data_IF_742746316683
#
_entry.id   IF_742746316683
#
_cell.length_a   1.000
_cell.length_b   1.000
_cell.length_c   1.000
_cell.angle_alpha   90.00
_cell.angle_beta   90.00
_cell.angle_gamma   90.00
#
_symmetry.space_group_name_H-M   'P 1'
#
loop_
_entity.id
_entity.type
_entity.pdbx_description
1 polymer ?
#
# COMPACT_ATOMS: atom_id res chain seq x y z
N UNK A 1 5.05 16.71 53.40
CA UNK A 1 5.27 16.35 52.18
C UNK A 1 4.02 17.06 51.84
N UNK A 2 4.82 17.95 50.51
CA UNK A 2 3.41 18.67 49.96
C UNK A 2 2.47 18.31 49.19
N UNK A 3 1.15 18.14 49.00
CA UNK A 3 0.29 17.86 48.04
C UNK A 3 0.97 17.97 46.99
N UNK A 4 1.15 18.77 46.64
CA UNK A 4 1.60 19.54 44.83
C UNK A 4 2.75 18.19 44.76
N UNK A 5 3.65 17.82 45.64
CA UNK A 5 4.41 16.92 45.08
C UNK A 5 4.10 15.48 44.96
N UNK A 6 2.95 15.35 45.55
CA UNK A 6 2.32 14.07 45.10
C UNK A 6 1.75 13.92 43.78
N UNK A 7 1.16 14.99 43.75
CA UNK A 7 -0.22 15.06 42.39
C UNK A 7 1.43 14.94 41.01
N UNK A 8 2.31 15.64 41.30
CA UNK A 8 3.73 15.73 40.11
C UNK A 8 3.91 14.62 40.15
N UNK A 9 4.12 13.52 41.62
CA UNK A 9 4.92 12.03 40.97
C UNK A 9 3.91 10.97 40.15
N UNK A 10 2.87 11.45 40.50
CA UNK A 10 1.09 10.45 40.28
C UNK A 10 1.53 10.85 38.64
N UNK A 11 1.77 12.44 37.96
CA UNK A 11 1.40 12.58 36.97
C UNK A 11 3.12 12.03 36.20
N UNK A 12 3.98 12.14 36.93
CA UNK A 12 5.22 11.46 36.49
C UNK A 12 5.34 10.20 36.07
N UNK A 13 4.64 9.13 36.93
CA UNK A 13 4.42 7.95 37.20
C UNK A 13 3.71 7.68 35.62
N UNK A 14 2.23 8.67 35.66
CA UNK A 14 1.43 7.98 34.30
C UNK A 14 1.95 8.56 33.02
N UNK A 15 2.86 9.37 33.13
CA UNK A 15 3.49 9.99 31.78
C UNK A 15 4.22 8.78 31.26
N UNK A 16 5.63 8.45 32.67
CA UNK A 16 6.63 7.11 32.44
C UNK A 16 5.68 6.02 31.92
N UNK A 17 4.49 5.72 32.25
CA UNK A 17 3.90 4.49 32.10
C UNK A 17 3.12 4.74 31.30
N UNK A 18 2.64 5.47 30.08
CA UNK A 18 1.78 5.73 28.83
C UNK A 18 3.62 5.44 28.09
N UNK A 19 4.10 6.16 28.35
CA UNK A 19 5.65 6.12 27.19
C UNK A 19 6.14 4.58 27.19
N UNK A 20 6.27 3.65 28.55
CA UNK A 20 6.46 2.33 28.34
C UNK A 20 5.50 1.68 27.48
N UNK A 21 4.26 2.03 27.97
CA UNK A 21 3.17 1.23 26.82
C UNK A 21 3.59 1.42 25.40
N UNK A 22 3.69 2.25 25.00
CA UNK A 22 3.91 2.65 23.65
C UNK A 22 4.90 2.13 22.90
N UNK A 23 6.24 2.25 23.99
CA UNK A 23 7.57 1.87 23.11
C UNK A 23 7.34 0.11 23.37
N UNK A 24 6.92 -0.43 24.14
CA UNK A 24 6.63 -1.82 23.98
C UNK A 24 5.30 -2.42 22.91
N UNK A 25 4.76 -1.62 23.03
CA UNK A 25 3.43 -1.31 21.70
C UNK A 25 4.27 -1.83 20.51
N UNK A 26 5.67 -0.20 20.34
CA UNK A 26 6.07 -0.50 19.37
C UNK A 26 6.75 -1.59 18.84
N UNK A 27 7.84 -2.30 19.54
CA UNK A 27 8.35 -3.42 19.99
C UNK A 27 7.99 -4.82 19.75
N UNK A 28 6.90 -5.26 20.25
CA UNK A 28 5.81 -6.24 20.27
C UNK A 28 5.06 -6.24 19.09
N UNK A 29 4.43 -5.06 18.55
CA UNK A 29 3.97 -5.58 17.22
C UNK A 29 4.59 -6.39 16.15
N UNK A 30 4.26 -7.24 15.65
CA UNK A 30 4.60 -8.43 14.47
C UNK A 30 5.04 -7.28 13.41
N UNK A 31 6.22 -7.86 13.33
CA UNK A 31 7.24 -7.09 12.02
C UNK A 31 7.57 -8.42 10.72
N UNK A 32 7.37 -8.04 9.83
CA UNK A 32 8.12 -9.09 8.44
C UNK A 32 8.63 -10.38 9.25
N UNK A 33 9.25 -10.49 10.32
CA UNK A 33 9.83 -12.02 10.44
C UNK A 33 9.08 -13.02 10.56
N UNK A 34 7.17 -12.46 11.32
CA UNK A 34 6.45 -13.20 11.00
C UNK A 34 5.63 -13.40 9.76
N UNK A 35 5.42 -14.42 9.49
CA UNK A 35 5.32 -15.01 7.92
C UNK A 35 4.01 -14.18 7.90
N UNK A 36 3.15 -13.46 8.26
CA UNK A 36 1.23 -13.08 8.28
C UNK A 36 2.09 -11.69 8.63
N UNK A 37 3.07 -11.25 8.12
CA UNK A 37 3.43 -9.55 9.16
C UNK A 37 4.11 -8.79 8.02
N UNK A 38 5.04 -9.71 7.05
CA UNK A 38 6.38 -9.21 6.33
C UNK A 38 5.87 -8.17 5.16
N UNK A 39 4.23 -7.89 5.07
CA UNK A 39 4.58 -6.63 4.26
C UNK A 39 4.20 -5.56 5.30
N UNK A 40 4.15 -5.65 6.35
CA UNK A 40 4.46 -4.40 7.75
C UNK A 40 5.31 -3.24 7.19
N UNK A 41 6.52 -3.73 6.26
CA UNK A 41 7.55 -2.78 5.84
C UNK A 41 7.11 -1.79 5.03
N UNK A 42 6.06 -2.12 3.98
CA UNK A 42 5.76 -1.19 3.33
C UNK A 42 5.04 0.17 3.72
N UNK A 43 4.16 0.06 5.12
CA UNK A 43 3.93 1.05 5.85
C UNK A 43 5.26 1.71 6.89
N UNK A 44 5.84 0.78 7.68
CA UNK A 44 6.88 1.45 8.41
C UNK A 44 8.08 1.89 7.52
N UNK A 45 8.50 1.71 6.44
CA UNK A 45 9.10 2.37 5.84
C UNK A 45 8.82 3.85 5.23
N UNK A 46 7.87 3.87 5.22
CA UNK A 46 6.72 4.92 4.52
C UNK A 46 7.24 6.16 5.53
N UNK A 47 7.25 6.14 6.93
CA UNK A 47 7.62 7.10 7.86
C UNK A 47 8.96 7.52 7.53
N UNK A 48 10.48 6.96 7.16
CA UNK A 48 10.97 7.15 6.84
C UNK A 48 11.63 8.03 6.27
N UNK A 49 10.73 8.13 5.10
CA UNK A 49 10.73 9.00 3.89
C UNK A 49 10.87 10.83 4.27
N UNK A 50 12.08 11.26 3.43
CA UNK A 50 11.79 12.73 4.20
C UNK A 50 10.70 13.60 3.42
N UNK A 51 10.11 14.52 4.39
CA UNK A 51 9.19 15.33 4.10
C UNK A 51 9.06 15.92 2.59
N UNK A 52 7.82 16.09 2.36
CA UNK A 52 7.75 16.24 0.24
C UNK A 52 8.67 15.97 -0.72
N UNK A 53 9.01 14.50 -0.43
CA UNK A 53 9.43 14.07 -1.40
C UNK A 53 8.98 12.88 -2.11
N UNK A 54 8.07 12.93 -2.14
CA UNK A 54 6.88 11.84 -3.23
C UNK A 54 6.22 12.63 -3.64
N UNK A 55 6.60 12.65 -5.16
CA UNK A 55 5.50 13.15 -6.19
C UNK A 55 4.19 12.18 -6.68
N UNK A 56 4.16 10.91 -6.66
CA UNK A 56 3.41 10.28 -6.60
C UNK A 56 2.91 9.24 -5.63
N UNK A 57 1.61 8.98 -5.44
CA UNK A 57 1.27 7.64 -3.98
C UNK A 57 0.58 7.10 -4.64
N UNK A 58 0.89 5.86 -4.60
CA UNK A 58 -0.16 4.38 -5.16
C UNK A 58 -0.37 3.89 -3.85
N UNK A 59 -1.57 3.56 -3.53
CA UNK A 59 -2.57 3.21 -2.74
C UNK A 59 -3.31 2.36 -2.56
N UNK A 60 -3.27 0.79 -2.11
CA UNK A 60 -4.54 0.04 -2.03
C UNK A 60 -4.21 -1.50 -1.70
N UNK A 61 -3.98 -2.70 -1.93
CA UNK A 61 -4.06 -3.95 -1.41
C UNK A 61 -2.43 -4.38 -1.75
N UNK A 62 -2.80 -5.37 -1.92
CA UNK A 62 -1.17 -6.08 -2.31
C UNK A 62 -0.87 -6.49 -3.44
N UNK A 63 -1.67 -5.94 -4.98
CA UNK A 63 -1.25 -5.67 -6.28
C UNK A 63 -0.38 -4.78 -6.36
N UNK A 64 -0.48 -3.38 -5.22
CA UNK A 64 0.16 -2.26 -5.36
C UNK A 64 1.80 -2.62 -5.18
N UNK A 65 1.53 -3.31 -3.55
CA UNK A 65 3.75 -3.62 -3.40
C UNK A 65 3.92 -4.35 -4.02
N UNK A 66 3.74 -5.21 -4.67
CA UNK A 66 4.29 -6.21 -5.51
C UNK A 66 4.38 -6.06 -6.62
N UNK A 67 3.47 -5.02 -7.81
CA UNK A 67 3.24 -4.77 -8.99
C UNK A 67 3.46 -3.26 -9.51
N UNK A 68 4.17 -2.32 -8.59
CA UNK A 68 4.15 -1.25 -9.10
C UNK A 68 5.43 -0.68 -8.04
N UNK A 69 6.25 -0.33 -8.41
CA UNK A 69 7.72 0.00 -8.69
C UNK A 69 8.26 1.13 -9.00
N UNK A 70 8.16 2.26 -7.46
CA UNK A 70 8.42 3.22 -7.95
C UNK A 70 9.90 3.34 -8.32
N UNK A 71 10.67 2.84 -8.27
CA UNK A 71 12.43 2.55 -8.59
C UNK A 71 12.21 2.55 -10.56
N UNK A 72 11.13 1.73 -10.59
CA UNK A 72 10.96 1.61 -12.06
C UNK A 72 10.89 3.38 -13.04
N UNK A 73 9.61 4.06 -12.39
CA UNK A 73 9.28 5.18 -12.56
C UNK A 73 10.92 6.09 -12.37
N UNK A 74 11.54 5.90 -11.16
CA UNK A 74 12.96 6.80 -10.89
C UNK A 74 13.64 6.69 -11.97
N UNK A 75 13.91 5.33 -12.08
CA UNK A 75 14.97 4.60 -13.27
C UNK A 75 14.95 5.59 -14.40
N UNK A 76 13.21 5.89 -14.93
CA UNK A 76 13.13 5.55 -16.59
C UNK A 76 12.65 7.40 -16.82
N UNK A 77 12.32 7.75 -15.96
CA UNK A 77 12.04 9.57 -15.88
C UNK A 77 12.56 10.57 -14.66
N UNK A 78 13.00 10.06 -13.73
CA UNK A 78 13.51 10.73 -12.62
C UNK A 78 12.32 11.07 -11.49
N UNK A 79 11.51 10.75 -11.09
CA UNK A 79 10.22 10.78 -10.54
C UNK A 79 10.47 9.93 -9.75
N UNK A 80 9.72 10.38 -8.19
CA UNK A 80 9.81 9.99 -6.97
C UNK A 80 7.98 9.12 -7.04
N UNK A 81 8.23 8.17 -5.96
CA UNK A 81 6.74 7.54 -5.42
C UNK A 81 6.67 6.76 -4.19
N UNK A 82 5.71 6.14 -3.63
CA UNK A 82 5.74 5.14 -2.51
C UNK A 82 4.21 4.61 -3.49
N UNK A 83 4.63 3.08 -2.62
CA UNK A 83 3.54 1.83 -2.58
C UNK A 83 3.07 1.70 -1.67
N UNK A 84 2.17 2.71 -0.85
CA UNK A 84 1.65 2.52 0.29
C UNK A 84 0.43 1.58 0.31
N UNK A 85 0.33 0.06 1.00
CA UNK A 85 -0.27 -0.64 0.36
C UNK A 85 -0.19 -1.85 1.60
N UNK A 86 -1.15 -2.51 2.19
CA UNK A 86 -1.34 -3.27 3.04
C UNK A 86 -2.02 -4.90 2.06
N UNK A 87 -1.97 -5.93 2.25
CA UNK A 87 -2.50 -7.06 2.10
C UNK A 87 -3.93 -6.86 2.55
N UNK A 88 -4.95 -7.20 1.34
CA UNK A 88 -6.42 -6.69 1.63
C UNK A 88 -6.87 -5.36 2.04
N UNK A 89 -5.82 -4.59 1.77
CA UNK A 89 -6.35 -2.98 2.26
C UNK A 89 -7.81 -2.52 1.65
N UNK A 90 -8.71 -2.41 1.75
CA UNK A 90 -10.28 -1.87 1.38
C UNK A 90 -10.07 -0.62 1.04
N UNK A 91 -10.93 0.25 0.73
CA UNK A 91 -11.27 1.45 0.38
C UNK A 91 -11.16 2.49 1.46
N UNK A 92 -12.28 2.08 3.04
CA UNK A 92 -12.13 2.78 3.89
C UNK A 92 -10.62 3.17 4.35
N UNK A 93 -9.98 1.85 4.53
CA UNK A 93 -8.76 2.22 5.00
C UNK A 93 -7.27 2.43 4.37
N UNK A 94 -7.78 2.73 2.93
CA UNK A 94 -7.11 3.74 1.87
C UNK A 94 -7.30 4.90 2.01
N UNK A 95 -8.39 5.33 2.34
CA UNK A 95 -8.72 6.68 2.97
C UNK A 95 -7.58 7.37 3.95
N UNK A 96 -7.75 6.46 5.43
CA UNK A 96 -6.98 6.59 6.28
C UNK A 96 -5.58 6.64 6.23
N UNK A 97 -5.06 5.66 5.25
CA UNK A 97 -3.66 5.61 4.63
C UNK A 97 -3.55 7.01 3.70
N UNK A 98 -3.88 7.68 2.97
CA UNK A 98 -3.97 8.65 1.80
C UNK A 98 -3.98 9.91 2.92
N UNK A 99 -4.79 10.17 4.14
CA UNK A 99 -4.98 11.26 4.87
C UNK A 99 -3.53 11.18 6.13
N UNK A 100 -3.07 10.04 6.37
CA UNK A 100 -1.81 9.89 6.78
C UNK A 100 -0.75 10.30 5.88
N UNK A 101 -0.43 10.23 4.73
CA UNK A 101 0.34 10.35 3.90
C UNK A 101 0.47 12.01 3.81
N UNK A 102 -0.53 12.57 3.29
CA UNK A 102 -0.11 13.65 3.35
C UNK A 102 0.41 14.65 4.66
N UNK A 103 0.04 14.50 6.00
CA UNK A 103 0.57 14.95 6.54
C UNK A 103 2.26 15.14 6.55
N UNK A 104 2.88 13.84 5.97
CA UNK A 104 4.51 13.85 5.33
C UNK A 104 5.00 14.20 4.03
N UNK A 105 4.13 14.17 3.08
CA UNK A 105 4.13 14.43 1.27
C UNK A 105 3.07 14.90 0.98
N UNK A 106 3.70 15.39 0.12
CA UNK A 106 2.14 16.49 -0.60
C UNK A 106 2.51 15.60 -2.17
N UNK A 107 2.03 14.87 -2.71
CA UNK A 107 1.89 13.73 -4.28
C UNK A 107 0.82 15.07 -4.78
N UNK A 108 1.74 14.71 -5.91
CA UNK A 108 0.77 15.63 -6.96
C UNK A 108 -0.71 14.54 -7.47
N UNK A 109 -0.28 13.62 -7.53
CA UNK A 109 -1.44 12.18 -8.03
C UNK A 109 -1.02 11.22 -6.25
N UNK A 110 -2.58 10.71 -6.56
CA UNK A 110 -2.89 9.32 -5.84
C UNK A 110 -3.27 8.60 -6.64
N UNK A 111 -2.62 7.07 -6.72
CA UNK A 111 -2.77 6.15 -7.43
C UNK A 111 -3.39 5.41 -6.59
N UNK A 112 -5.62 5.29 -6.79
CA UNK A 112 -6.15 4.47 -6.06
C UNK A 112 -6.26 3.03 -6.90
N UNK A 113 -5.87 1.68 -6.25
CA UNK A 113 -6.12 0.57 -6.80
C UNK A 113 -7.50 0.31 -6.17
N UNK A 114 -8.32 -0.31 -7.62
CA UNK A 114 -9.85 0.03 -7.39
C UNK A 114 -10.28 -2.28 -7.28
N UNK A 115 -9.13 -2.68 -7.11
CA UNK A 115 -9.49 -4.49 -6.62
C UNK A 115 -10.75 -4.30 -5.35
N UNK A 116 -10.31 -4.00 -4.68
CA UNK A 116 -11.29 -4.03 -3.45
C UNK A 116 -12.65 -3.12 -3.47
N UNK A 117 -12.65 -2.70 -4.66
CA UNK A 117 -14.18 -1.88 -4.34
C UNK A 117 -15.18 -2.88 -4.65
N UNK A 118 -15.02 -4.16 -5.01
CA UNK A 118 -16.30 -4.94 -5.55
C UNK A 118 -15.89 -6.14 -4.55
N UNK A 119 -15.36 -5.94 -3.17
CA UNK A 119 -14.80 -7.13 -2.22
C UNK A 119 -16.42 -7.02 -1.43
N UNK A 120 -16.54 -7.87 -1.03
CA UNK A 120 -18.09 -7.51 -0.11
C UNK A 120 -17.33 -7.15 1.46
N UNK A 121 -18.36 -6.28 1.97
CA UNK A 121 -17.95 -5.98 3.61
C UNK A 121 -17.12 -7.04 4.61
N UNK A 122 -17.45 -8.31 4.32
CA UNK A 122 -17.52 -9.42 4.98
C UNK A 122 -15.86 -9.51 4.98
N UNK A 123 -14.91 -9.06 3.88
CA UNK A 123 -13.66 -9.12 4.19
C UNK A 123 -13.18 -7.90 5.06
N UNK A 124 -13.64 -7.73 5.63
CA UNK A 124 -13.09 -6.90 7.00
C UNK A 124 -12.83 -8.07 8.46
N UNK A 125 -12.07 -8.66 8.01
CA UNK A 125 -11.49 -9.79 9.07
C UNK A 125 -10.22 -9.11 10.22
N UNK A 126 -10.11 -9.36 11.13
CA UNK A 126 -9.15 -8.92 12.07
C UNK A 126 -7.71 -8.43 12.12
N UNK A 127 -7.69 -9.54 10.85
CA UNK A 127 -6.13 -9.86 10.54
C UNK A 127 -5.80 -8.59 10.00
N UNK A 128 -7.29 -8.12 8.63
CA UNK A 128 -6.65 -7.02 7.28
C UNK A 128 -6.87 -6.03 7.91
N UNK A 129 -7.88 -5.63 8.88
CA UNK A 129 -7.92 -4.64 9.91
C UNK A 129 -6.67 -4.03 10.86
N UNK A 130 -5.68 -5.17 11.49
CA UNK A 130 -5.01 -4.87 11.95
C UNK A 130 -3.49 -4.54 10.99
N UNK A 131 -3.51 -5.27 9.92
CA UNK A 131 -2.17 -4.81 8.81
C UNK A 131 -2.21 -3.50 8.34
N UNK A 132 -3.90 -3.14 8.71
CA UNK A 132 -3.62 -1.84 7.94
C UNK A 132 -3.53 -1.23 9.15
N UNK A 133 -4.18 -0.93 10.75
CA UNK A 133 -4.31 0.32 11.59
C UNK A 133 -2.81 -0.40 12.30
N UNK A 134 -2.10 -1.40 12.78
CA UNK A 134 -1.01 -1.32 13.99
C UNK A 134 0.17 -0.59 13.57
N UNK A 135 0.24 -0.45 12.22
CA UNK A 135 1.86 -0.65 11.99
C UNK A 135 1.55 1.27 11.73
N UNK A 136 0.20 2.08 11.69
CA UNK A 136 0.18 3.72 11.73
C UNK A 136 0.66 4.19 13.02
N UNK A 137 1.29 5.17 12.75
CA UNK A 137 1.67 5.95 14.51
C UNK A 137 0.69 6.17 14.84
N UNK A 138 0.51 6.87 16.27
CA UNK A 138 -0.44 7.04 17.06
C UNK A 138 -0.42 9.01 16.83
N UNK A 139 -1.45 8.59 16.13
CA UNK A 139 -1.93 10.04 15.55
C UNK A 139 -3.47 10.39 15.38
N UNK A 140 -3.85 12.16 15.22
CA UNK A 140 -5.38 12.29 15.36
C UNK A 140 -5.72 11.47 13.80
N UNK A 141 -4.79 11.05 12.62
CA UNK A 141 -5.83 10.31 11.80
C UNK A 141 -6.14 8.62 11.97
N UNK A 142 -4.82 8.15 13.07
CA UNK A 142 -5.13 6.57 13.73
C UNK A 142 -6.32 6.48 14.87
N UNK A 143 -6.59 7.96 15.32
CA UNK A 143 -7.62 7.32 16.44
C UNK A 143 -9.01 7.92 15.49
N UNK A 144 -8.80 8.51 14.14
CA UNK A 144 -10.09 8.87 13.63
C UNK A 144 -10.54 7.51 12.74
N UNK A 145 -9.28 6.95 12.39
CA UNK A 145 -9.57 5.70 11.59
C UNK A 145 -10.17 4.59 12.84
N UNK A 146 -10.13 4.56 13.98
CA UNK A 146 -10.40 3.43 14.79
C UNK A 146 -11.80 4.13 15.47
N UNK A 147 -12.62 5.11 14.67
CA UNK A 147 -13.26 5.67 15.46
C UNK A 147 -14.65 5.48 14.13
N UNK A 148 -14.35 5.29 12.83
CA UNK A 148 -14.60 5.28 11.82
C UNK A 148 -15.62 3.55 11.93
N UNK A 149 -16.93 4.06 11.19
CA UNK A 149 -18.38 3.18 11.22
C UNK A 149 -17.52 1.81 10.54
N UNK A 150 -16.90 2.10 9.83
CA UNK A 150 -16.51 0.29 8.44
C UNK A 150 -14.89 0.13 9.81
N UNK A 151 -15.21 0.22 10.72
CA UNK A 151 -14.02 -0.21 11.82
C UNK A 151 -14.66 -0.77 12.69
N UNK A 152 -14.74 -2.58 12.36
CA UNK A 152 -15.34 -3.77 12.89
C UNK A 152 -14.99 -4.12 14.39
N UNK A 153 -13.76 -3.38 14.44
CA UNK A 153 -13.63 -4.04 16.09
C UNK A 153 -14.03 -3.47 16.92
N UNK A 154 -14.20 -4.12 18.03
CA UNK A 154 -15.02 -3.00 19.32
C UNK A 154 -14.49 -3.32 20.46
N UNK A 155 -14.83 -2.38 21.76
CA UNK A 155 -14.40 -3.15 22.88
C UNK A 155 -13.10 -2.62 23.39
N UNK A 156 -12.58 -3.68 23.65
CA UNK A 156 -11.20 -4.09 24.02
C UNK A 156 -10.03 -4.06 23.12
N UNK A 157 -10.99 -4.48 22.62
CA UNK A 157 -10.00 -4.17 20.74
C UNK A 157 -9.61 -3.44 20.09
N UNK A 158 -10.47 -1.94 20.32
CA UNK A 158 -10.31 -0.66 19.64
C UNK A 158 -9.04 -0.26 20.69
N UNK A 159 -9.05 -0.29 21.72
CA UNK A 159 -7.72 -0.50 22.96
C UNK A 159 -6.81 -0.59 22.79
N UNK A 160 -6.76 -1.94 22.19
CA UNK A 160 -5.40 -2.83 21.56
C UNK A 160 -4.97 -2.12 20.61
N UNK A 161 -5.47 -1.57 19.84
CA UNK A 161 -5.21 -0.65 18.35
C UNK A 161 -4.19 0.74 18.79
N UNK A 162 -5.14 1.00 19.95
CA UNK A 162 -4.18 2.65 20.66
C UNK A 162 -2.78 2.16 21.38
N UNK A 163 -2.56 0.86 22.01
CA UNK A 163 -1.76 0.20 23.08
C UNK A 163 -1.63 -1.32 22.47
N UNK A 164 -0.56 -1.54 20.91
CA UNK A 164 -0.65 -2.80 20.69
C UNK A 164 0.47 -3.64 22.16
N UNK A 165 0.59 -3.30 22.98
CA UNK A 165 1.34 -4.17 24.30
C UNK A 165 0.34 -4.90 24.55
N UNK A 166 -0.76 -4.31 24.80
CA UNK A 166 -1.94 -5.50 25.04
C UNK A 166 -2.35 -6.69 24.48
N UNK A 167 -2.22 -6.60 22.91
CA UNK A 167 -2.60 -7.25 22.94
C UNK A 167 -1.12 -8.63 22.02
N UNK A 168 0.06 -7.71 21.81
CA UNK A 168 1.42 -8.19 21.22
C UNK A 168 2.37 -8.93 22.45
N UNK A 169 1.79 -8.64 24.31
CA UNK A 169 2.68 -8.78 25.09
C UNK A 169 3.21 -10.35 25.23
N UNK A 170 2.49 -11.68 24.40
CA UNK A 170 2.83 -12.72 24.63
C UNK A 170 3.83 -13.16 23.73
N UNK A 171 4.31 -11.82 22.67
CA UNK A 171 5.38 -12.28 22.08
C UNK A 171 6.65 -11.70 22.86
N UNK A 172 7.01 -11.52 23.93
CA UNK A 172 7.89 -11.16 25.01
C UNK A 172 9.48 -12.36 24.64
N UNK A 173 9.24 -13.07 24.48
CA UNK A 173 10.00 -14.68 24.64
C UNK A 173 10.36 -14.91 22.88
N UNK A 174 9.31 -14.22 22.20
CA UNK A 174 9.90 -14.44 20.64
C UNK A 174 10.46 -12.99 19.89
N UNK A 175 11.15 -11.86 20.73
CA UNK A 175 11.28 -11.32 19.89
C UNK A 175 12.83 -11.41 19.59
N UNK A 176 13.31 -10.65 18.46
CA UNK A 176 14.50 -11.24 17.93
C UNK A 176 14.86 -9.79 17.76
N UNK A 177 16.74 -9.78 16.84
CA UNK A 177 17.00 -8.67 16.29
C UNK A 177 16.40 -7.58 15.11
N UNK A 178 15.51 -8.68 14.55
CA UNK A 178 14.72 -8.19 13.66
C UNK A 178 13.31 -7.00 14.20
N UNK A 179 12.95 -7.06 15.47
CA UNK A 179 11.96 -6.71 15.83
C UNK A 179 12.78 -5.14 16.64
N UNK A 180 14.06 -5.15 16.57
CA UNK A 180 14.49 -4.09 16.78
C UNK A 180 14.99 -3.02 15.41
N UNK A 181 15.23 -3.39 14.41
CA UNK A 181 15.63 -3.08 13.19
C UNK A 181 14.27 -1.77 13.09
N UNK A 182 13.03 -2.27 13.33
CA UNK A 182 12.07 -0.68 13.47
C UNK A 182 12.78 0.55 14.26
N UNK A 183 13.87 0.40 14.94
CA UNK A 183 14.28 1.50 15.75
C UNK A 183 15.21 2.40 14.64
N UNK A 184 15.80 0.90 13.65
CA UNK A 184 17.17 1.57 13.13
C UNK A 184 16.98 2.13 11.48
N UNK A 185 17.52 3.13 11.38
CA UNK A 185 17.10 3.85 10.56
C UNK A 185 17.74 3.44 8.78
N UNK A 186 18.31 2.52 9.38
CA UNK A 186 19.53 1.74 8.23
C UNK A 186 19.12 0.61 7.30
N UNK A 187 18.01 -0.01 7.77
CA UNK A 187 17.61 -1.37 6.68
C UNK A 187 16.34 -0.75 6.60
N UNK A 188 16.13 -1.04 4.93
CA UNK A 188 14.98 -0.89 4.66
C UNK A 188 14.87 -2.05 3.59
N UNK A 189 13.61 -2.99 3.71
CA UNK A 189 13.28 -3.98 3.29
C UNK A 189 12.66 -3.91 1.64
N UNK A 190 12.00 -2.57 1.74
CA UNK A 190 10.95 -2.45 0.18
C UNK A 190 12.09 -1.40 -0.30
N UNK A 191 11.49 -1.41 -1.61
CA UNK A 191 12.14 0.10 -2.54
C UNK A 191 10.88 1.16 -2.72
N UNK A 192 11.01 1.84 -1.89
CA UNK A 192 9.92 2.89 -1.60
C UNK A 192 8.47 2.17 -1.73
N UNK A 193 8.16 0.93 -0.68
CA UNK A 193 7.03 0.18 -0.64
C UNK A 193 7.02 -0.71 -1.54
N UNK A 194 7.71 -0.63 -2.52
CA UNK A 194 7.72 -2.12 -3.62
C UNK A 194 8.68 -3.05 -2.83
N UNK A 195 7.55 -4.34 -2.96
CA UNK A 195 8.18 -5.91 -2.65
C UNK A 195 9.11 -6.56 -3.53
N UNK A 196 10.55 -6.54 -3.67
CA UNK A 196 11.38 -7.06 -5.17
C UNK A 196 10.78 -8.51 -4.95
N UNK A 197 10.08 -9.44 -6.19
CA UNK A 197 10.29 -10.60 -6.36
C UNK A 197 10.52 -11.21 -7.56
N UNK A 198 11.14 -12.15 -7.35
CA UNK A 198 11.63 -13.02 -8.34
C UNK A 198 11.09 -14.17 -8.70
N UNK A 199 10.60 -14.98 -8.05
CA UNK A 199 9.57 -16.22 -7.81
C UNK A 199 9.09 -16.19 -9.68
N UNK A 200 9.23 -16.83 -10.33
CA UNK A 200 7.76 -17.18 -11.25
C UNK A 200 6.89 -18.60 -10.79
N UNK A 201 6.30 -18.71 -10.80
CA UNK A 201 4.97 -19.35 -10.74
C UNK A 201 3.55 -19.17 -11.77
N UNK A 202 4.10 -19.87 -13.30
CA UNK A 202 2.72 -19.67 -14.30
C UNK A 202 0.71 -19.79 -13.73
N UNK A 203 1.01 -18.53 -14.22
CA UNK A 203 -0.93 -18.90 -14.28
C UNK A 203 -1.41 -19.87 -15.35
N UNK A 204 -2.31 -20.74 -14.76
CA UNK A 204 -3.38 -22.14 -15.89
C UNK A 204 -2.25 -23.11 -15.79
N UNK A 205 -3.27 -24.49 -16.60
CA UNK A 205 -2.57 -25.58 -16.58
C UNK A 205 -2.12 -25.61 -18.00
N UNK A 206 -2.69 -25.01 -19.13
CA UNK A 206 -2.45 -25.22 -20.36
C UNK A 206 -2.28 -23.51 -20.91
N UNK A 207 -1.33 -22.89 -21.14
CA UNK A 207 -1.31 -21.95 -21.96
C UNK A 207 -0.53 -22.74 -23.39
N UNK A 208 -1.19 -22.76 -24.14
CA UNK A 208 -0.60 -22.84 -25.38
C UNK A 208 0.01 -21.96 -25.65
N UNK A 209 1.61 -22.52 -26.12
CA UNK A 209 2.87 -21.83 -26.40
C UNK A 209 2.67 -21.43 -27.45
N UNK A 210 1.43 -21.29 -28.97
CA UNK A 210 1.78 -21.69 -30.07
C UNK A 210 0.41 -20.16 -30.58
N UNK A 211 0.05 -19.42 -29.22
CA UNK A 211 -1.01 -18.48 -29.24
C UNK A 211 -1.17 -16.95 -28.72
N UNK A 212 -0.44 -16.01 -29.59
CA UNK A 212 -0.79 -14.74 -29.03
C UNK A 212 -2.34 -14.59 -28.81
N UNK A 213 -2.67 -15.18 -28.08
CA UNK A 213 -3.70 -14.84 -27.40
C UNK A 213 -3.58 -14.04 -25.99
N UNK A 214 -3.99 -13.06 -26.43
CA UNK A 214 -4.30 -12.05 -24.85
C UNK A 214 -5.60 -12.94 -23.79
N UNK A 215 -4.91 -13.84 -22.56
CA UNK A 215 -5.48 -14.74 -21.53
C UNK A 215 -6.56 -13.70 -21.28
N UNK A 216 -7.65 -14.15 -21.70
CA UNK A 216 -8.89 -13.27 -21.09
C UNK A 216 -8.68 -13.34 -19.41
N UNK A 217 -9.02 -12.87 -18.46
CA UNK A 217 -9.27 -13.37 -17.49
C UNK A 217 -10.61 -14.16 -16.89
N UNK A 218 -9.82 -15.14 -16.17
CA UNK A 218 -10.95 -16.09 -16.01
C UNK A 218 -12.08 -15.73 -15.27
N UNK A 219 -12.90 -15.28 -15.62
CA UNK A 219 -14.23 -15.08 -15.23
C UNK A 219 -15.03 -16.17 -14.25
N UNK A 220 -14.16 -16.45 -13.84
CA UNK A 220 -15.14 -17.82 -12.74
C UNK A 220 -15.84 -17.44 -11.94
N UNK A 221 -17.36 -17.43 -12.69
CA UNK A 221 -18.55 -16.63 -11.75
C UNK A 221 -18.63 -15.01 -11.74
N UNK A 222 -18.78 -14.73 -12.88
CA UNK A 222 -19.64 -13.38 -13.01
C UNK A 222 -20.71 -13.53 -12.21
N UNK A 223 -21.04 -12.56 -11.11
CA UNK A 223 -21.93 -12.63 -10.59
C UNK A 223 -22.75 -11.31 -11.74
N UNK A 224 -23.51 -11.86 -12.73
CA UNK A 224 -23.95 -11.13 -13.30
C UNK A 224 -24.57 -9.57 -12.91
N UNK A 225 -24.63 -9.53 -11.63
CA UNK A 225 -25.37 -8.02 -11.19
C UNK A 225 -24.05 -7.46 -10.34
N UNK A 226 -22.97 -7.35 -10.88
CA UNK A 226 -21.36 -6.38 -10.45
C UNK A 226 -22.01 -5.17 -10.26
N UNK A 227 -22.58 -4.70 -9.57
CA UNK A 227 -23.07 -3.31 -9.09
C UNK A 227 -21.55 -2.76 -8.20
N UNK A 228 -21.37 -1.47 -8.33
CA UNK A 228 -20.54 -0.74 -7.35
C UNK A 228 -21.65 -0.81 -6.30
N UNK A 229 -21.42 -1.13 -5.16
CA UNK A 229 -21.90 -0.70 -3.46
C UNK A 229 -21.86 0.76 -3.67
N UNK A 230 -23.28 1.13 -2.84
CA UNK A 230 -23.56 2.81 -2.28
C UNK A 230 -22.74 2.76 -1.69
N UNK A 231 -21.79 1.97 -0.94
CA UNK A 231 -21.08 2.11 0.42
C UNK A 231 -19.49 2.42 -0.03
N UNK A 232 -19.19 1.60 -1.34
CA UNK A 232 -17.84 1.59 -1.73
C UNK A 232 -18.05 2.68 -2.45
N UNK A 233 -19.14 3.65 -3.16
CA UNK A 233 -19.02 4.64 -3.71
C UNK A 233 -18.94 6.09 -3.09
N UNK A 234 -19.55 5.96 -1.84
CA UNK A 234 -19.35 7.29 -0.72
C UNK A 234 -17.52 7.25 -0.08
N UNK A 235 -17.37 5.43 0.12
CA UNK A 235 -15.74 5.58 0.31
C UNK A 235 -15.05 6.55 -0.93
N UNK A 236 -15.05 6.07 -2.22
CA UNK A 236 -14.30 6.27 -3.49
C UNK A 236 -14.44 8.13 -3.55
N UNK A 237 -15.77 8.64 -3.30
CA UNK A 237 -15.96 9.97 -2.87
C UNK A 237 -15.02 10.77 -1.99
N UNK A 238 -15.43 10.40 -0.52
CA UNK A 238 -14.66 10.83 0.36
C UNK A 238 -13.25 10.65 -0.36
N UNK A 239 -12.47 10.20 -0.96
CA UNK A 239 -11.03 9.80 -1.23
C UNK A 239 -10.87 11.06 -1.88
N UNK A 240 -11.53 10.97 -3.40
CA UNK A 240 -11.61 12.02 -4.04
C UNK A 240 -11.63 13.56 -3.70
N UNK A 241 -12.67 13.99 -2.71
CA UNK A 241 -12.75 14.70 -2.15
C UNK A 241 -11.37 15.44 -1.10
N UNK A 242 -10.93 14.27 -0.66
CA UNK A 242 -9.73 14.41 0.00
C UNK A 242 -8.30 14.63 -0.88
N UNK A 243 -8.28 14.52 -1.69
CA UNK A 243 -7.19 14.41 -3.21
C UNK A 243 -7.53 15.66 -3.42
N UNK A 244 -8.52 15.80 -3.44
CA UNK A 244 -9.21 17.33 -4.42
C UNK A 244 -8.53 18.93 -3.32
N UNK A 245 -9.58 18.63 -2.16
CA UNK A 245 -9.30 19.37 -0.85
C UNK A 245 -7.66 19.72 -0.86
N UNK A 246 -6.49 18.85 -0.99
CA UNK A 246 -5.15 19.00 -0.93
C UNK A 246 -4.05 19.04 -2.02
N UNK A 247 -5.11 19.46 -3.38
CA UNK A 247 -4.50 19.78 -4.57
C UNK A 247 -4.13 18.87 -5.28
N UNK A 248 -4.01 17.50 -4.75
CA UNK A 248 -3.65 16.37 -5.40
C UNK A 248 -4.63 15.52 -6.49
N UNK A 249 -4.26 15.11 -7.53
CA UNK A 249 -5.37 14.38 -8.61
C UNK A 249 -5.25 13.12 -7.69
N UNK A 250 -6.51 12.54 -8.13
CA UNK A 250 -6.83 11.31 -7.86
C UNK A 250 -7.01 10.66 -9.38
N UNK A 251 -6.44 9.36 -9.58
CA UNK A 251 -6.30 8.59 -10.63
C UNK A 251 -6.69 6.95 -9.88
N UNK A 252 -7.52 6.55 -10.92
CA UNK A 252 -8.10 4.89 -10.65
C UNK A 252 -7.14 4.31 -11.69
N UNK A 253 -6.52 2.94 -10.85
CA UNK A 253 -5.78 2.32 -11.43
C UNK A 253 -6.01 0.78 -10.85
N UNK A 254 -6.23 -0.16 -11.89
CA UNK A 254 -6.31 -1.70 -11.66
C UNK A 254 -4.96 -2.25 -12.01
N UNK A 255 -4.21 -2.50 -11.16
CA UNK A 255 -2.91 -3.00 -11.27
C UNK A 255 -3.37 -5.09 -12.16
N UNK A 256 -2.59 -5.61 -12.84
CA UNK A 256 -3.07 -6.73 -13.86
C UNK A 256 -2.68 -7.71 -13.25
N UNK A 257 -4.04 -8.39 -12.83
CA UNK A 257 -4.69 -9.24 -12.25
C UNK A 257 -5.77 -10.28 -12.52
N UNK A 258 -5.67 -11.45 -13.25
CA UNK A 258 -6.43 -12.12 -13.79
C UNK A 258 -7.38 -13.37 -13.66
N UNK A 259 -7.47 -13.14 -11.63
CA UNK A 259 -8.43 -13.73 -11.01
C UNK A 259 -9.63 -13.70 -10.36
N UNK A 260 -9.45 -11.92 -10.70
CA UNK A 260 -10.62 -11.64 -9.44
C UNK A 260 -11.38 -10.39 -10.72
N UNK A 261 -10.63 -10.15 -11.24
CA UNK A 261 -10.91 -9.05 -12.42
C UNK A 261 -11.64 -9.10 -13.32
N UNK A 262 -12.60 -8.49 -13.79
CA UNK A 262 -13.70 -9.20 -14.86
C UNK A 262 -13.95 -7.33 -16.15
N UNK A 263 -14.31 -7.90 -17.43
CA UNK A 263 -14.30 -6.54 -18.24
C UNK A 263 -15.64 -5.92 -17.55
N UNK A 264 -16.56 -6.71 -17.03
CA UNK A 264 -17.72 -5.54 -16.33
C UNK A 264 -17.05 -5.16 -14.88
N UNK A 265 -16.49 -5.93 -14.20
CA UNK A 265 -16.05 -5.04 -13.09
C UNK A 265 -15.09 -3.55 -13.56
N UNK A 266 -14.40 -3.87 -14.52
CA UNK A 266 -13.66 -2.58 -15.61
C UNK A 266 -14.31 -1.74 -16.32
N UNK A 267 -16.03 -2.38 -17.23
CA UNK A 267 -16.88 -0.96 -17.20
C UNK A 267 -17.43 -0.44 -16.49
N UNK A 268 -18.00 -0.88 -15.37
CA UNK A 268 -18.17 -0.08 -13.99
C UNK A 268 -17.55 1.02 -13.52
N UNK A 269 -16.46 0.50 -13.37
CA UNK A 269 -14.99 1.65 -12.95
C UNK A 269 -15.25 2.80 -14.09
N UNK A 270 -14.99 2.13 -14.99
CA UNK A 270 -14.65 3.25 -16.32
C UNK A 270 -15.83 4.48 -16.49
N UNK A 271 -17.07 3.79 -15.99
CA UNK A 271 -18.45 3.83 -16.31
C UNK A 271 -18.23 5.77 -15.00
N UNK A 272 -18.03 4.91 -13.60
CA UNK A 272 -17.76 5.56 -12.35
C UNK A 272 -16.87 6.81 -12.77
N UNK A 273 -15.61 6.77 -13.43
CA UNK A 273 -14.64 7.33 -13.26
C UNK A 273 -14.78 8.64 -14.80
N UNK A 274 -16.05 8.15 -15.66
CA UNK A 274 -16.27 9.12 -16.69
C UNK A 274 -17.20 10.19 -15.97
N UNK A 275 -18.28 9.45 -15.46
CA UNK A 275 -19.34 10.51 -15.14
C UNK A 275 -18.87 11.43 -13.85
N UNK A 276 -17.26 11.08 -13.29
CA UNK A 276 -16.93 12.34 -12.34
C UNK A 276 -15.71 12.96 -12.89
N UNK A 277 -15.01 12.55 -14.50
CA UNK A 277 -13.55 13.08 -14.53
C UNK A 277 -12.91 12.77 -14.22
N UNK A 278 -12.97 11.60 -13.66
CA UNK A 278 -11.38 11.14 -13.27
C UNK A 278 -10.69 10.04 -14.42
N UNK A 279 -9.68 10.19 -13.96
CA UNK A 279 -8.72 8.90 -15.08
C UNK A 279 -8.48 8.06 -14.63
N UNK A 280 -8.98 6.57 -15.14
CA UNK A 280 -8.74 5.20 -14.82
C UNK A 280 -7.84 4.41 -15.84
N UNK A 281 -7.04 3.87 -15.13
CA UNK A 281 -5.92 2.65 -16.10
C UNK A 281 -6.00 1.31 -15.69
N UNK A 282 -6.77 0.84 -16.17
CA UNK A 282 -6.86 -0.78 -16.46
C UNK A 282 -5.79 -1.25 -17.20
N UNK A 283 -4.65 -1.84 -16.50
CA UNK A 283 -3.60 -2.49 -16.75
C UNK A 283 -3.64 -4.02 -17.48
N UNK A 284 -5.31 -4.49 -17.10
CA UNK A 284 -5.52 -6.16 -17.49
C UNK A 284 -5.86 -5.50 -18.85
N UNK A 285 -6.58 -4.77 -19.49
CA UNK A 285 -7.07 -4.80 -20.92
C UNK A 285 -6.65 -3.97 -21.42
N UNK A 286 -5.32 -3.18 -21.06
CA UNK A 286 -4.90 -1.64 -22.21
C UNK A 286 -3.70 -2.79 -22.74
N UNK A 287 -3.78 -2.03 -24.17
CA UNK A 287 -3.44 -2.79 -24.90
C UNK A 287 -1.91 -2.13 -25.15
N UNK A 288 -1.54 -1.48 -24.66
CA UNK A 288 0.12 -1.13 -24.47
C UNK A 288 1.16 -1.72 -23.20
N UNK A 289 0.44 -2.15 -23.00
CA UNK A 289 0.84 -3.25 -21.74
C UNK A 289 0.65 -4.66 -22.09
N UNK A 290 1.67 -5.69 -22.09
CA UNK A 290 2.23 -7.09 -22.46
C UNK A 290 2.40 -8.05 -21.28
N UNK A 291 1.31 -8.13 -20.32
CA UNK A 291 1.59 -9.25 -18.78
C UNK A 291 1.90 -10.47 -19.89
N UNK A 292 2.90 -11.22 -19.90
CA UNK A 292 2.96 -12.94 -19.95
C UNK A 292 2.71 -13.97 -18.33
N UNK A 293 1.55 -14.34 -18.42
CA UNK A 293 1.33 -14.91 -17.19
C UNK A 293 2.13 -16.07 -16.72
N UNK A 294 2.75 -16.69 -18.34
CA UNK A 294 3.94 -17.69 -17.93
C UNK A 294 5.37 -17.44 -17.15
N UNK A 295 5.30 -16.16 -16.94
CA UNK A 295 6.73 -15.53 -16.77
C UNK A 295 6.95 -14.19 -15.66
N UNK A 296 5.32 -13.77 -15.44
CA UNK A 296 5.44 -12.49 -14.79
C UNK A 296 4.65 -11.86 -13.75
N UNK A 297 4.36 -13.27 -13.48
CA UNK A 297 3.44 -13.78 -11.80
C UNK A 297 4.68 -14.78 -11.01
N UNK A 298 4.10 -14.16 -9.57
CA UNK A 298 5.00 -14.95 -8.60
C UNK A 298 4.55 -16.10 -8.10
N UNK A 299 3.19 -16.02 -8.30
CA UNK A 299 1.89 -17.45 -7.18
C UNK A 299 0.98 -17.62 -8.33
N UNK A 300 1.24 -17.40 -9.40
CA UNK A 300 0.05 -18.15 -10.31
C UNK A 300 -1.27 -17.14 -10.69
N UNK A 301 -0.59 -15.93 -10.69
CA UNK A 301 -2.00 -14.91 -11.18
C UNK A 301 -2.73 -14.23 -9.82
N UNK A 302 -2.08 -14.08 -8.62
CA UNK A 302 -2.66 -13.57 -8.15
C UNK A 302 -1.85 -12.09 -7.55
N UNK A 303 -0.35 -11.64 -7.98
CA UNK A 303 0.71 -11.20 -7.98
C UNK A 303 1.50 -11.03 -8.86
N UNK A 304 1.61 -9.70 -9.54
CA UNK A 304 3.13 -9.85 -10.53
C UNK A 304 4.47 -10.40 -9.56
N UNK A 305 5.17 -10.46 -9.97
CA UNK A 305 6.86 -10.44 -9.97
C UNK A 305 7.58 -9.31 -10.65
N UNK A 306 8.67 -9.40 -10.28
CA UNK A 306 9.76 -8.17 -11.18
C UNK A 306 9.81 -7.95 -11.81
N UNK A 307 9.29 -8.93 -13.26
CA UNK A 307 9.53 -8.93 -14.48
C UNK A 307 7.51 -8.04 -14.61
N UNK A 308 6.86 -8.78 -14.40
CA UNK A 308 5.65 -7.96 -14.50
C UNK A 308 5.26 -6.57 -14.15
N UNK A 309 6.37 -6.34 -12.85
CA UNK A 309 6.11 -4.98 -12.46
C UNK A 309 7.22 -4.10 -13.04
N UNK A 310 7.93 -4.48 -13.78
CA UNK A 310 9.01 -3.54 -14.65
C UNK A 310 8.41 -3.29 -16.13
N UNK A 311 7.04 -3.97 -16.49
CA UNK A 311 6.14 -3.32 -17.62
C UNK A 311 5.14 -2.53 -17.27
N UNK A 312 4.29 -2.59 -15.61
CA UNK A 312 3.55 -1.68 -15.08
C UNK A 312 4.69 -0.65 -15.21
N UNK A 313 5.83 -0.22 -14.52
CA UNK A 313 6.48 0.60 -14.25
C UNK A 313 6.80 1.38 -15.44
N UNK A 314 6.85 0.68 -16.70
CA UNK A 314 7.38 1.03 -18.00
C UNK A 314 5.99 1.96 -18.38
N UNK A 315 5.00 1.31 -18.12
CA UNK A 315 3.49 1.87 -18.92
C UNK A 315 3.55 3.42 -17.64
N UNK A 316 3.55 3.21 -16.63
CA UNK A 316 3.00 4.14 -15.55
C UNK A 316 4.20 5.50 -15.52
N UNK A 317 5.52 5.32 -16.24
CA UNK A 317 6.45 6.29 -16.66
C UNK A 317 6.05 6.84 -17.90
N UNK A 318 5.30 6.39 -19.29
CA UNK A 318 4.97 6.75 -19.71
C UNK A 318 3.32 7.92 -19.88
N UNK A 319 2.17 7.24 -19.04
CA UNK A 319 1.33 8.14 -18.48
C UNK A 319 1.95 8.81 -17.74
N UNK A 320 2.52 8.93 -16.94
CA UNK A 320 3.23 10.33 -15.72
C UNK A 320 3.78 11.47 -16.91
N UNK A 321 4.48 11.06 -18.08
CA UNK A 321 5.04 11.96 -18.79
C UNK A 321 3.86 12.64 -18.97
N UNK A 322 3.05 11.67 -19.77
CA UNK A 322 2.11 12.24 -20.85
C UNK A 322 0.79 13.22 -20.45
N UNK A 323 0.90 13.07 -19.20
CA UNK A 323 -0.13 13.54 -18.11
C UNK A 323 -0.08 14.67 -17.00
N UNK A 324 1.13 14.73 -16.25
CA UNK A 324 1.52 15.56 -15.42
C UNK A 324 2.87 16.22 -15.96
N UNK A 325 3.10 17.39 -15.63
CA UNK A 325 4.26 18.34 -15.07
C UNK A 325 5.58 17.55 -14.42
N UNK A 326 6.51 16.78 -14.76
CA UNK A 326 7.40 16.30 -14.13
C UNK A 326 9.09 16.98 -13.50
N UNK A 327 9.60 16.71 -12.77
CA UNK A 327 10.72 17.17 -12.38
C UNK A 327 11.90 15.78 -12.44
N UNK A 328 12.76 15.87 -13.03
CA UNK A 328 13.84 14.95 -12.61
C UNK A 328 14.48 15.39 -11.47
N UNK A 329 14.17 14.45 -10.56
CA UNK A 329 15.30 14.63 -9.59
C UNK A 329 16.45 14.08 -8.91
N UNK A 330 17.33 12.86 -10.33
CA UNK A 330 18.29 12.45 -10.01
C UNK A 330 19.21 13.27 -9.58
N UNK A 331 19.30 14.61 -10.34
CA UNK A 331 20.75 15.42 -9.62
C UNK A 331 20.63 16.07 -8.87
N UNK A 332 18.79 16.27 -7.89
CA UNK A 332 18.75 17.17 -6.85
C UNK A 332 19.87 16.12 -5.37
N UNK A 333 20.39 16.79 -4.93
CA UNK A 333 21.02 16.22 -3.63
C UNK A 333 19.96 16.35 -2.42
N UNK A 334 19.03 16.59 -2.47
CA UNK A 334 17.72 16.19 -1.65
C UNK A 334 16.86 14.82 -1.90
N UNK A 335 17.07 14.28 -3.19
CA UNK A 335 17.12 12.94 -3.25
C UNK A 335 18.32 12.27 -3.22
N UNK A 336 19.09 12.19 -2.72
CA UNK A 336 20.62 11.42 -2.52
C UNK A 336 20.23 10.26 -2.49
N UNK A 337 18.97 9.81 -1.44
CA UNK A 337 18.54 8.17 -0.79
C UNK A 337 18.35 7.92 -1.93
N UNK A 338 17.50 8.49 -2.52
CA UNK A 338 16.70 7.38 -4.08
C UNK A 338 17.95 7.09 -5.28
N UNK A 339 18.75 8.10 -5.57
CA UNK A 339 20.31 7.36 -6.32
C UNK A 339 20.60 6.29 -5.54
N UNK A 340 20.59 6.49 -4.08
CA UNK A 340 20.93 5.29 -3.42
C UNK A 340 20.30 3.86 -3.46
N UNK A 341 19.48 4.01 -3.27
CA UNK A 341 18.28 2.74 -3.38
C UNK A 341 18.28 2.16 -4.82
N UNK A 342 18.37 3.40 -6.04
CA UNK A 342 18.31 3.06 -7.18
C UNK A 342 19.79 1.99 -7.29
N UNK A 343 20.87 2.29 -7.29
CA UNK A 343 21.96 0.99 -7.25
C UNK A 343 21.42 -0.01 -6.89
N UNK A 344 20.99 0.18 -5.74
CA UNK A 344 20.35 -1.18 -4.56
C UNK A 344 19.62 -1.95 -5.67
N UNK A 345 18.59 -1.56 -5.79
CA UNK A 345 17.25 -1.59 -6.85
C UNK A 345 18.08 -2.21 -7.99
N UNK A 346 18.77 -1.79 -8.80
CA UNK A 346 19.22 -2.36 -9.81
C UNK A 346 20.34 -3.44 -9.95
N UNK A 347 21.57 -3.34 -8.89
CA UNK A 347 21.98 -4.42 -8.44
C UNK A 347 20.93 -5.69 -8.01
N UNK A 348 19.80 -5.37 -7.40
CA UNK A 348 18.94 -6.72 -6.80
C UNK A 348 18.40 -7.05 -8.24
N UNK A 349 18.39 -6.29 -8.85
CA UNK A 349 17.37 -6.49 -10.06
C UNK A 349 18.29 -7.34 -11.03
N UNK A 350 19.36 -6.98 -11.35
CA UNK A 350 20.33 -7.74 -12.30
C UNK A 350 21.13 -9.37 -11.40
N UNK A 351 21.15 -9.17 -10.53
CA UNK A 351 21.82 -10.78 -10.11
C UNK A 351 20.82 -11.78 -9.25
N UNK A 352 20.95 -12.79 -10.06
CA UNK A 352 19.97 -13.98 -9.37
C UNK A 352 20.81 -14.37 -8.22
N UNK A 353 20.07 -14.01 -7.28
CA UNK A 353 20.79 -14.60 -5.51
C UNK A 353 19.10 -15.23 -5.54
#
# INVERSE_FOLDING_TARGET
>A
MNKITNYIKIIAFIVIFILLMHFFGILFNPTGTYKEWFQSYTIIEFYKQERDTVDFLYVGNSCVYTGISPMEMYNNIGVTGYSLSTPRQQMWSSYYWIKEAFQYQKPQAVFLEVGEAFSNLQSNDELSIRRAIDSMKLGKTKLEMIQDDDFELSGFDKLTCIFPVLRYHSRWNKIDEVDFRKFADKYEYTFFGFLMNKNVKKYGKDIDQNKNKKIKPRAEEINPEAILAKETIEKMERIEKYCKDNNSELVLIKVPEPRFWSEDKSRIIAEYAKERGLKFIDLNYDENINIDWATDTQDGGDHLNLKGAEKVGTYLSNFIKSNFEIEDHREDIKYQKWNQRQEEYNFQKNNNN
#
